data_IF_807310410919
#
_entry.id   IF_807310410919
#
_cell.length_a   1.000
_cell.length_b   1.000
_cell.length_c   1.000
_cell.angle_alpha   90.00
_cell.angle_beta   90.00
_cell.angle_gamma   90.00
#
_symmetry.space_group_name_H-M   'P 1'
#
loop_
_entity.id
_entity.type
_entity.pdbx_description
1 polymer ?
#
# COMPACT_ATOMS: atom_id res chain seq x y z
N UNK A 1 22.77 9.25 5.40
CA UNK A 1 22.01 7.74 6.05
C UNK A 1 20.21 8.02 5.81
N UNK A 2 19.48 8.36 4.89
CA UNK A 2 17.83 8.87 4.53
C UNK A 2 17.52 8.65 5.73
N UNK A 3 16.65 8.95 6.72
CA UNK A 3 15.65 8.50 7.59
C UNK A 3 14.69 8.91 6.84
N UNK A 4 14.59 7.82 5.96
CA UNK A 4 13.02 7.75 5.27
C UNK A 4 11.76 7.70 6.75
N UNK A 5 10.75 8.78 6.94
CA UNK A 5 9.87 8.67 7.57
C UNK A 5 8.70 7.86 7.15
N UNK A 6 8.35 6.83 8.23
CA UNK A 6 7.49 5.92 8.43
C UNK A 6 5.96 6.38 7.69
N UNK A 7 5.70 8.08 7.65
CA UNK A 7 4.44 8.23 6.88
C UNK A 7 4.60 8.69 5.81
N UNK A 8 6.21 8.97 4.83
CA UNK A 8 6.00 8.88 3.37
C UNK A 8 6.29 8.02 3.24
N UNK A 9 6.75 6.56 3.73
CA UNK A 9 6.68 4.85 3.11
C UNK A 9 5.39 4.95 2.94
N UNK A 10 4.29 4.56 3.94
CA UNK A 10 2.94 4.22 4.12
C UNK A 10 2.64 5.03 3.03
N UNK A 11 2.63 6.55 2.68
CA UNK A 11 1.51 7.43 1.98
C UNK A 11 2.34 6.72 0.32
N UNK A 12 3.49 6.90 0.37
CA UNK A 12 3.89 6.12 -1.34
C UNK A 12 3.37 4.43 -1.56
N UNK A 13 2.71 3.58 -0.46
CA UNK A 13 2.49 2.11 -0.18
C UNK A 13 0.84 2.40 -1.12
N UNK A 14 0.71 3.55 -0.22
CA UNK A 14 -1.15 3.60 -0.48
C UNK A 14 -1.50 4.10 -1.95
N UNK A 15 -0.92 5.16 -2.16
CA UNK A 15 -0.01 5.35 -3.37
C UNK A 15 -0.58 4.42 -4.62
N UNK A 16 0.45 3.76 -3.90
CA UNK A 16 1.05 2.45 -5.85
C UNK A 16 -0.19 1.36 -5.42
N UNK A 17 -0.51 1.01 -4.37
CA UNK A 17 -1.48 -0.10 -4.39
C UNK A 17 -2.95 0.35 -4.75
N UNK A 18 -2.97 1.65 -4.48
CA UNK A 18 -4.15 2.25 -4.70
C UNK A 18 -5.71 1.65 -4.58
N UNK A 19 -6.10 1.53 -3.20
CA UNK A 19 -7.14 0.78 -2.33
C UNK A 19 -8.26 0.98 -2.90
N UNK A 20 -8.84 0.12 -3.40
CA UNK A 20 -10.49 0.21 -3.48
C UNK A 20 -10.96 0.66 -2.83
N UNK A 21 -12.14 1.44 -3.15
CA UNK A 21 -13.19 1.36 -1.94
C UNK A 21 -14.05 0.19 -1.57
N UNK A 22 -13.93 -0.11 -0.37
CA UNK A 22 -14.76 -1.85 0.07
C UNK A 22 -15.27 -1.34 1.26
N UNK A 23 -16.93 -1.75 1.35
CA UNK A 23 -17.71 -1.68 2.32
C UNK A 23 -16.78 -2.68 3.68
N UNK A 24 -17.82 -3.11 4.37
CA UNK A 24 -17.42 -3.95 5.81
C UNK A 24 -16.87 -5.30 5.05
N UNK A 25 -15.72 -5.99 5.83
CA UNK A 25 -15.10 -7.16 5.61
C UNK A 25 -13.64 -7.24 4.28
N UNK A 26 -13.10 -8.68 4.56
CA UNK A 26 -11.86 -8.33 3.76
C UNK A 26 -11.71 -8.24 1.93
N UNK A 27 -11.42 -7.06 2.13
CA UNK A 27 -10.90 -6.65 0.16
C UNK A 27 -9.74 -7.35 -0.17
N UNK A 28 -9.43 -8.23 -0.87
CA UNK A 28 -8.47 -8.44 -1.56
C UNK A 28 -8.25 -7.95 -2.55
N UNK A 29 -6.85 -7.83 -3.13
CA UNK A 29 -6.29 -7.32 -4.87
C UNK A 29 -5.15 -7.86 -5.36
N UNK A 30 -5.06 -7.28 -6.61
CA UNK A 30 -3.34 -7.44 -6.86
C UNK A 30 -3.47 -6.38 -7.82
N UNK A 31 -1.82 -5.63 -7.64
CA UNK A 31 -1.51 -4.59 -8.38
C UNK A 31 -0.15 -4.76 -8.29
N UNK A 32 1.08 -3.96 -9.36
CA UNK A 32 2.14 -3.70 -8.98
C UNK A 32 3.22 -5.32 -8.59
N UNK A 33 2.73 -6.39 -9.03
CA UNK A 33 2.78 -7.62 -8.60
C UNK A 33 3.03 -7.97 -7.13
N UNK A 34 1.83 -6.97 -6.23
CA UNK A 34 1.93 -7.24 -4.53
C UNK A 34 0.29 -7.81 -4.74
N UNK A 35 0.30 -9.00 -4.07
CA UNK A 35 -1.07 -9.06 -3.31
C UNK A 35 -1.15 -7.92 -2.26
N UNK A 36 -2.54 -7.48 -1.86
CA UNK A 36 -3.43 -6.95 -0.87
C UNK A 36 -4.33 -7.40 -0.50
N UNK A 37 -4.21 -7.31 0.95
CA UNK A 37 -5.19 -7.96 1.74
C UNK A 37 -6.13 -6.76 2.88
N UNK A 38 -7.13 -5.97 3.09
CA UNK A 38 -7.51 -5.16 3.80
C UNK A 38 -8.64 -5.46 4.76
N UNK A 39 -8.77 -5.45 5.41
CA UNK A 39 -9.63 -5.48 6.95
C UNK A 39 -9.65 -4.68 7.57
N UNK A 40 -11.28 -4.54 7.59
CA UNK A 40 -11.57 -3.08 8.61
C UNK A 40 -12.30 -3.91 10.04
N UNK A 41 -11.99 -3.92 11.11
CA UNK A 41 -12.75 -4.14 12.38
C UNK A 41 -12.84 -3.15 13.26
N UNK A 42 -14.11 -2.89 13.78
CA UNK A 42 -14.77 -1.75 14.69
C UNK A 42 -15.22 -2.48 16.19
N UNK A 43 -15.39 -2.04 16.64
CA UNK A 43 -15.70 -2.31 18.33
C UNK A 43 -16.24 -1.01 19.17
N UNK A 44 -17.45 -1.27 19.61
CA UNK A 44 -18.91 -0.16 20.23
C UNK A 44 -18.60 -0.71 21.48
N UNK A 45 -17.76 -0.35 22.39
CA UNK A 45 -17.71 -0.47 23.85
C UNK A 45 -18.92 0.95 24.43
N UNK A 46 -18.99 1.00 25.96
CA UNK A 46 -19.67 2.04 26.64
C UNK A 46 -18.44 2.76 26.77
N UNK A 47 -17.20 2.94 27.19
CA UNK A 47 -16.44 3.86 27.32
C UNK A 47 -15.43 4.14 26.25
N UNK A 48 -15.21 3.71 25.41
CA UNK A 48 -14.54 3.67 23.84
C UNK A 48 -15.08 3.01 22.65
N UNK A 49 -14.90 3.30 21.97
CA UNK A 49 -14.71 2.27 20.41
C UNK A 49 -14.18 2.78 19.54
N UNK A 50 -13.16 2.13 18.54
CA UNK A 50 -12.24 2.42 17.94
C UNK A 50 -12.83 1.51 16.37
N UNK A 51 -12.09 2.07 15.50
CA UNK A 51 -12.09 1.35 14.06
C UNK A 51 -10.39 1.03 13.34
N UNK A 52 -10.35 -0.20 13.05
CA UNK A 52 -8.89 -0.75 12.97
C UNK A 52 -8.73 -0.72 11.50
N UNK A 53 -8.52 -0.05 10.51
CA UNK A 53 -7.70 -0.94 9.07
C UNK A 53 -6.60 -1.27 9.19
N UNK A 54 -6.63 -3.00 8.67
CA UNK A 54 -4.90 -3.59 8.67
C UNK A 54 -5.07 -3.69 6.85
N UNK A 55 -3.90 -3.34 6.21
CA UNK A 55 -3.68 -3.45 5.42
C UNK A 55 -2.09 -4.54 5.21
N UNK A 56 -2.52 -5.80 4.74
CA UNK A 56 -1.45 -6.75 4.46
C UNK A 56 -1.05 -6.39 2.87
N UNK A 57 0.36 -6.09 2.80
CA UNK A 57 0.81 -6.18 1.03
C UNK A 57 1.89 -6.75 1.29
N UNK A 58 2.16 -7.66 0.33
CA UNK A 58 2.94 -9.00 -0.08
C UNK A 58 3.80 -9.13 -1.81
N UNK A 59 4.81 -8.72 -1.33
CA UNK A 59 5.30 -9.02 -2.86
C UNK A 59 5.79 -10.90 -2.98
N UNK A 60 4.96 -11.85 -4.14
CA UNK A 60 4.99 -13.32 -4.06
C UNK A 60 5.83 -12.94 -5.47
N UNK A 61 7.01 -13.27 -5.12
CA UNK A 61 7.80 -13.70 -6.57
C UNK A 61 9.02 -14.54 -6.41
N UNK A 62 8.58 -15.66 -7.28
CA UNK A 62 9.63 -16.93 -7.09
C UNK A 62 11.28 -16.58 -7.36
N UNK A 63 11.30 -15.07 -8.52
CA UNK A 63 12.48 -14.86 -8.81
C UNK A 63 13.33 -13.55 -8.14
N UNK A 64 12.41 -13.19 -7.10
CA UNK A 64 12.95 -11.80 -6.34
C UNK A 64 13.00 -11.77 -5.18
N UNK A 65 13.43 -11.32 -3.61
CA UNK A 65 13.41 -10.96 -2.43
C UNK A 65 11.70 -10.87 -2.26
N UNK A 66 11.39 -11.59 -1.47
CA UNK A 66 9.76 -11.76 -0.88
C UNK A 66 9.68 -11.04 0.29
N UNK A 67 8.76 -9.98 0.36
CA UNK A 67 8.60 -9.24 1.31
C UNK A 67 7.30 -9.12 1.93
N UNK A 68 6.52 -8.69 3.11
CA UNK A 68 5.82 -8.57 3.78
C UNK A 68 5.52 -7.47 4.61
N UNK A 69 4.35 -6.42 4.55
CA UNK A 69 4.14 -5.56 5.39
C UNK A 69 2.62 -5.68 5.90
N UNK A 70 2.36 -4.80 7.31
CA UNK A 70 1.62 -4.81 7.37
C UNK A 70 1.24 -2.65 7.59
N UNK A 71 0.12 -2.65 7.28
CA UNK A 71 0.09 -0.87 7.06
C UNK A 71 -1.27 -1.07 8.83
N UNK A 72 -1.39 -0.63 9.62
CA UNK A 72 -2.10 -0.58 11.07
C UNK A 72 -2.58 1.36 10.62
N UNK A 73 -3.82 1.27 10.53
CA UNK A 73 -4.29 2.69 11.01
C UNK A 73 -5.47 2.54 12.08
N UNK A 74 -5.20 2.94 12.97
CA UNK A 74 -6.33 3.00 14.09
C UNK A 74 -6.68 4.57 14.97
N UNK A 75 -8.07 4.55 14.84
CA UNK A 75 -8.88 5.31 15.23
C UNK A 75 -9.70 5.02 16.24
N UNK A 76 -9.30 5.80 17.42
CA UNK A 76 -9.74 5.59 19.13
C UNK A 76 -11.13 6.97 18.95
N UNK A 77 -12.05 7.00 19.58
CA UNK A 77 -13.06 6.94 20.27
C UNK A 77 -13.63 7.26 21.60
N UNK A 78 -14.26 7.85 22.68
CA UNK A 78 -14.65 7.87 23.58
C UNK A 78 -15.58 7.99 23.95
N UNK A 79 -16.54 7.56 24.72
CA UNK A 79 -17.72 7.42 24.68
C UNK A 79 -18.97 8.50 23.83
N UNK A 80 -18.45 9.68 23.88
CA UNK A 80 -19.64 10.61 23.82
C UNK A 80 -18.65 10.64 21.79
N UNK A 81 -18.01 10.14 21.44
CA UNK A 81 -17.31 9.76 20.04
C UNK A 81 -16.35 11.03 19.99
N UNK A 82 -15.49 11.57 20.66
CA UNK A 82 -14.87 12.81 21.16
C UNK A 82 -13.21 11.65 20.37
N UNK A 83 -12.67 12.36 19.42
CA UNK A 83 -11.02 11.57 18.96
C UNK A 83 -10.15 11.70 20.34
N UNK A 84 -9.83 10.01 20.95
CA UNK A 84 -9.10 9.84 21.85
C UNK A 84 -7.42 9.92 21.45
N UNK A 85 -6.98 9.18 20.14
CA UNK A 85 -6.08 9.08 19.23
C UNK A 85 -6.58 8.31 18.17
N UNK A 86 -5.73 8.60 17.40
CA UNK A 86 -5.38 8.18 15.89
C UNK A 86 -3.76 8.18 15.48
N UNK A 87 -3.27 6.78 15.17
CA UNK A 87 -2.75 6.61 14.61
C UNK A 87 -2.08 5.70 13.43
N UNK A 88 -1.10 5.75 12.50
CA UNK A 88 -1.00 5.05 11.50
C UNK A 88 0.34 4.71 11.84
N UNK A 89 0.89 2.93 11.42
CA UNK A 89 1.94 2.52 11.61
C UNK A 89 2.13 1.43 10.23
N UNK A 90 3.51 1.22 9.82
CA UNK A 90 3.68 0.27 9.23
C UNK A 90 5.28 -0.91 10.02
N UNK A 91 4.70 -2.24 9.67
CA UNK A 91 5.25 -2.90 9.92
C UNK A 91 6.39 -3.87 9.07
N UNK A 92 7.17 -4.33 8.65
CA UNK A 92 7.41 -5.31 7.78
C UNK A 92 7.93 -6.33 8.76
N UNK A 93 6.63 -8.11 8.19
CA UNK A 93 6.61 -9.14 9.14
C UNK A 93 7.52 -9.85 8.52
N UNK A 94 7.96 -9.93 7.35
CA UNK A 94 9.37 -10.48 6.41
C UNK A 94 9.63 -9.39 5.22
N UNK A 95 11.04 -10.03 4.86
CA UNK A 95 12.24 -9.46 3.74
C UNK A 95 12.91 -8.44 4.42
N UNK A 96 13.29 -7.47 3.54
CA UNK A 96 14.59 -6.47 4.04
C UNK A 96 13.96 -4.84 3.48
N UNK A 97 14.03 -4.16 4.94
CA UNK A 97 13.53 -2.67 3.95
C UNK A 97 14.17 -1.94 2.40
N UNK A 98 15.09 -2.67 2.44
CA UNK A 98 15.60 -2.11 1.25
C UNK A 98 14.98 -2.91 0.00
N UNK A 99 14.31 -4.03 -0.02
CA UNK A 99 13.75 -4.15 -1.35
C UNK A 99 12.19 -3.76 -1.48
N UNK A 100 11.37 -3.09 -0.17
CA UNK A 100 10.43 -2.38 -0.37
C UNK A 100 11.07 -0.67 -0.82
N UNK A 101 11.96 -0.61 0.17
CA UNK A 101 12.14 0.93 -0.72
C UNK A 101 12.45 0.56 -1.97
N UNK A 102 13.03 -0.59 -3.24
CA UNK A 102 13.12 -0.52 -3.86
C UNK A 102 11.88 -0.75 -5.27
N UNK A 103 11.06 -1.29 -4.69
CA UNK A 103 9.91 -1.90 -5.09
C UNK A 103 8.94 0.10 -5.25
N UNK A 104 9.20 0.59 -3.98
CA UNK A 104 8.13 1.54 -4.33
C UNK A 104 8.95 2.35 -5.57
N UNK A 105 10.11 2.70 -5.36
CA UNK A 105 10.90 3.66 -6.32
C UNK A 105 10.53 2.88 -8.13
N UNK A 106 10.41 1.95 -8.28
CA UNK A 106 10.40 1.40 -9.66
C UNK A 106 8.71 1.61 -10.00
N UNK A 107 7.93 1.56 -8.99
CA UNK A 107 6.25 1.96 -9.39
C UNK A 107 6.08 3.20 -8.95
N UNK A 108 6.64 4.47 -8.21
CA UNK A 108 6.03 5.37 -7.94
C UNK A 108 6.20 6.47 -9.44
N UNK A 109 7.18 5.84 -10.07
CA UNK A 109 7.12 7.10 -11.66
C UNK A 109 5.89 6.63 -12.63
N UNK A 110 5.53 7.45 -12.91
CA UNK A 110 4.53 7.53 -13.67
C UNK A 110 4.85 6.75 -15.18
N UNK A 111 3.73 6.14 -15.71
CA UNK A 111 4.21 5.24 -16.94
C UNK A 111 4.14 6.36 -17.92
N UNK A 112 4.65 6.86 -18.00
CA UNK A 112 4.79 8.08 -19.31
C UNK A 112 6.41 7.44 -20.04
N UNK A 113 6.68 6.35 -20.34
CA UNK A 113 7.91 6.50 -21.07
C UNK A 113 7.76 4.95 -21.84
N UNK A 114 6.49 4.63 -21.74
CA UNK A 114 6.09 3.62 -23.55
C UNK A 114 5.33 3.94 -24.32
N UNK A 115 5.52 4.80 -24.75
CA UNK A 115 5.41 5.48 -26.13
C UNK A 115 6.14 6.91 -27.06
N UNK A 116 7.31 6.64 -27.62
CA UNK A 116 8.08 7.11 -27.84
C UNK A 116 8.75 6.03 -28.85
N UNK A 117 8.70 5.40 -29.08
CA UNK A 117 9.92 4.32 -30.83
C UNK A 117 8.92 3.15 -31.50
N UNK A 118 7.85 3.52 -31.63
CA UNK A 118 6.61 3.09 -33.02
C UNK A 118 6.26 3.55 -34.32
N UNK A 119 6.98 4.57 -35.05
CA UNK A 119 6.77 4.69 -36.44
C UNK A 119 7.63 5.60 -36.53
N UNK A 120 9.00 4.60 -37.41
CA UNK A 120 9.34 4.79 -38.47
C UNK A 120 10.01 3.45 -38.99
N UNK A 121 9.49 2.78 -39.80
CA UNK A 121 9.59 1.79 -41.00
C UNK A 121 8.00 1.21 -41.50
N UNK A 122 7.75 1.72 -42.54
CA UNK A 122 8.14 1.44 -43.86
C UNK A 122 7.14 1.37 -44.76
N UNK A 123 7.17 1.51 -46.09
CA UNK A 123 8.49 1.42 -47.32
C UNK A 123 8.09 2.12 -48.68
N UNK A 124 8.98 2.01 -49.58
CA UNK A 124 8.52 2.72 -50.95
C UNK A 124 7.97 2.15 -51.69
N UNK A 125 7.20 2.51 -52.65
CA UNK A 125 6.57 1.89 -53.90
C UNK A 125 5.96 2.75 -55.04
N UNK A 126 6.61 2.03 -55.86
CA UNK A 126 6.76 2.81 -57.56
C UNK A 126 5.30 3.21 -57.97
#
# INVERSE_FOLDING_TARGET
MLRLSRSRIINDIEFIVDRPIAGVGPLRWETKGVECIAERHAYRGQTHSFDLDVMRVRLQSPSRSKWELLIVTEYWRGAEGENIHTTKWLKLTVGKKADVAKWIAVNREPASRKQASTDASSPVGR
#
